data_IF_314573114379
#
_entry.id   IF_314573114379
#
_cell.length_a   1.000
_cell.length_b   1.000
_cell.length_c   1.000
_cell.angle_alpha   90.00
_cell.angle_beta   90.00
_cell.angle_gamma   90.00
#
_symmetry.space_group_name_H-M   'P 1'
#
loop_
_entity.id
_entity.type
_entity.pdbx_description
1 polymer ?
#
# COMPACT_ATOMS: atom_id res chain seq x y z
N UNK A 1 6.47 15.93 48.17
CA UNK A 1 6.05 14.78 46.72
C UNK A 1 7.23 15.90 45.94
N UNK A 2 8.22 15.22 45.58
CA UNK A 2 9.30 15.39 44.58
C UNK A 2 9.40 14.12 43.77
N UNK A 3 8.94 14.76 42.42
CA UNK A 3 8.80 14.10 41.43
C UNK A 3 9.64 14.15 40.74
N UNK A 4 10.86 12.82 40.91
CA UNK A 4 11.97 12.61 39.96
C UNK A 4 11.35 12.52 38.06
N UNK A 5 11.63 13.55 37.50
CA UNK A 5 12.43 13.01 36.21
C UNK A 5 13.66 12.81 35.52
N UNK A 6 13.43 11.61 35.36
CA UNK A 6 14.86 11.10 35.03
C UNK A 6 15.42 12.14 33.96
N UNK A 7 16.78 12.30 33.93
CA UNK A 7 17.92 13.72 32.40
C UNK A 7 17.49 12.86 31.36
N UNK A 8 17.04 13.37 30.28
CA UNK A 8 16.82 13.41 28.86
C UNK A 8 18.64 12.88 28.50
N UNK A 9 19.06 12.27 28.80
CA UNK A 9 20.25 11.72 27.72
C UNK A 9 20.54 10.77 27.01
N UNK A 10 19.53 10.39 25.98
CA UNK A 10 19.31 9.69 25.27
C UNK A 10 18.90 10.37 23.89
N UNK A 11 20.11 11.63 22.86
CA UNK A 11 19.23 12.54 21.81
C UNK A 11 20.23 13.50 21.12
N UNK A 12 21.55 13.34 21.50
CA UNK A 12 22.59 14.18 20.50
C UNK A 12 23.34 14.01 19.86
N UNK A 13 23.41 12.49 19.46
CA UNK A 13 24.24 12.00 18.70
C UNK A 13 23.89 11.01 17.78
N UNK A 14 22.75 10.76 17.23
CA UNK A 14 22.59 9.90 16.37
C UNK A 14 21.99 10.97 15.28
N UNK A 15 20.91 11.25 15.52
CA UNK A 15 20.41 12.28 14.02
C UNK A 15 21.31 12.70 12.81
N UNK A 16 22.26 13.73 13.88
CA UNK A 16 23.26 14.42 13.66
C UNK A 16 24.26 13.41 12.71
N UNK A 17 24.48 12.44 13.08
CA UNK A 17 25.71 11.70 12.60
C UNK A 17 25.33 11.33 11.91
N UNK A 18 23.77 10.55 11.50
CA UNK A 18 23.06 10.01 10.22
C UNK A 18 23.29 10.58 8.97
N UNK A 19 22.66 12.28 9.16
CA UNK A 19 22.63 13.06 8.35
C UNK A 19 23.88 13.94 7.47
N UNK A 20 25.09 13.23 8.12
CA UNK A 20 26.75 13.68 7.66
C UNK A 20 27.28 11.90 7.31
N UNK A 21 26.54 11.03 7.23
CA UNK A 21 27.20 9.91 6.81
C UNK A 21 26.18 9.71 5.46
N UNK A 22 25.80 10.38 4.85
CA UNK A 22 24.76 10.02 3.64
C UNK A 22 24.06 8.66 3.35
N UNK A 23 23.83 8.34 4.38
CA UNK A 23 23.09 6.44 4.83
C UNK A 23 21.94 6.59 4.55
N UNK A 24 21.65 5.78 3.33
CA UNK A 24 20.24 5.53 3.55
C UNK A 24 19.67 4.56 4.63
N UNK A 25 18.69 5.31 5.30
CA UNK A 25 17.89 4.71 6.42
C UNK A 25 16.21 4.23 6.16
N UNK A 26 16.41 2.77 6.10
CA UNK A 26 15.38 1.82 5.91
C UNK A 26 14.55 1.70 7.27
N UNK A 27 13.04 1.87 7.64
CA UNK A 27 12.59 1.82 9.04
C UNK A 27 10.93 2.18 9.15
N UNK A 28 10.31 1.99 9.78
CA UNK A 28 8.89 2.17 9.96
C UNK A 28 8.49 3.56 9.80
N UNK A 29 7.42 4.38 9.82
CA UNK A 29 7.08 5.86 9.34
C UNK A 29 7.52 6.61 10.53
N UNK A 30 7.09 5.94 11.71
CA UNK A 30 7.05 6.60 13.02
C UNK A 30 8.91 6.75 13.44
N UNK A 31 9.83 5.90 13.01
CA UNK A 31 10.91 5.87 13.82
C UNK A 31 11.37 6.98 12.86
N UNK A 32 10.96 7.05 10.85
CA UNK A 32 11.40 7.99 9.99
C UNK A 32 10.89 9.29 10.76
N UNK A 33 9.93 9.27 11.33
CA UNK A 33 9.51 10.85 11.50
C UNK A 33 9.98 11.43 12.89
N UNK A 34 10.66 10.60 13.54
CA UNK A 34 11.41 11.19 14.73
C UNK A 34 12.84 11.52 13.95
N UNK A 35 13.49 10.85 13.20
CA UNK A 35 14.55 11.31 12.54
C UNK A 35 14.43 12.38 11.31
N UNK A 36 13.09 12.63 11.04
CA UNK A 36 12.64 14.10 10.06
C UNK A 36 13.23 15.11 11.12
N UNK A 37 11.90 15.14 12.23
CA UNK A 37 12.08 16.02 13.03
C UNK A 37 13.54 16.12 13.64
N UNK A 38 14.51 15.13 13.65
CA UNK A 38 15.58 15.22 14.34
C UNK A 38 16.83 16.08 13.03
N UNK A 39 16.19 16.64 11.90
CA UNK A 39 17.11 16.85 10.90
C UNK A 39 17.52 16.13 9.69
N UNK A 40 17.31 15.13 9.84
CA UNK A 40 17.79 13.59 8.76
C UNK A 40 17.03 14.08 7.70
N UNK A 41 17.98 14.46 6.54
CA UNK A 41 17.04 14.44 5.05
C UNK A 41 16.48 13.40 4.47
N UNK A 42 15.04 14.10 3.74
CA UNK A 42 14.28 13.27 3.35
C UNK A 42 14.78 12.19 2.13
N UNK A 43 15.47 12.98 1.86
CA UNK A 43 16.40 12.05 0.59
C UNK A 43 17.39 11.03 1.43
N UNK A 44 17.86 10.64 2.27
CA UNK A 44 17.80 9.39 3.52
C UNK A 44 16.86 8.76 3.77
N UNK A 45 15.82 9.23 3.88
CA UNK A 45 14.87 8.36 4.63
C UNK A 45 13.89 7.62 3.64
N UNK A 46 13.96 6.15 4.14
CA UNK A 46 13.09 5.22 3.06
C UNK A 46 11.85 4.74 4.26
N UNK A 47 10.82 5.06 4.39
CA UNK A 47 9.71 4.81 4.79
C UNK A 47 8.95 3.16 4.48
N UNK A 48 9.10 2.44 5.68
CA UNK A 48 8.65 0.87 5.19
C UNK A 48 7.75 0.39 5.52
N UNK A 49 7.05 -0.35 5.42
CA UNK A 49 5.39 -0.75 5.45
C UNK A 49 5.27 -2.64 6.04
N UNK A 50 6.37 -2.88 5.43
CA UNK A 50 6.51 -4.05 4.83
C UNK A 50 5.78 -4.77 3.56
N UNK A 51 6.64 -6.25 2.93
CA UNK A 51 6.35 -6.37 1.49
C UNK A 51 7.29 -5.80 0.64
N UNK A 52 8.02 -4.74 1.03
CA UNK A 52 9.13 -4.01 0.05
C UNK A 52 10.30 -5.17 -0.43
N UNK A 53 11.10 -4.41 -1.31
CA UNK A 53 11.90 -5.16 -2.22
C UNK A 53 12.73 -3.68 -2.42
N UNK A 54 13.89 -3.23 -1.50
CA UNK A 54 14.60 -2.03 -1.74
C UNK A 54 15.40 -2.04 -2.62
N UNK A 55 15.93 -1.64 -3.57
CA UNK A 55 17.15 -1.52 -4.59
C UNK A 55 18.43 -0.38 -3.85
N UNK A 56 19.08 -0.92 -3.58
CA UNK A 56 20.20 -0.45 -2.34
C UNK A 56 21.39 -0.31 -3.42
N UNK A 57 22.02 1.02 -3.98
CA UNK A 57 22.88 1.57 -4.85
C UNK A 57 24.08 2.36 -4.24
N UNK A 58 25.49 1.65 -4.75
CA UNK A 58 26.60 2.62 -4.19
C UNK A 58 26.29 4.34 -4.38
N UNK A 59 27.15 4.79 -3.49
CA UNK A 59 27.00 6.13 -3.61
C UNK A 59 27.12 7.08 -4.60
N UNK A 60 28.07 6.65 -5.22
CA UNK A 60 28.31 6.95 -6.83
C UNK A 60 27.28 6.97 -8.04
N UNK A 61 26.78 6.12 -8.00
CA UNK A 61 25.45 5.57 -8.51
C UNK A 61 23.90 6.73 -8.06
N UNK A 62 24.38 6.52 -7.06
CA UNK A 62 22.78 7.79 -6.67
C UNK A 62 22.93 9.58 -6.66
N UNK A 63 24.54 9.73 -7.24
CA UNK A 63 25.27 10.85 -7.48
C UNK A 63 24.98 11.44 -8.33
N UNK A 64 25.10 10.04 -9.64
CA UNK A 64 24.98 10.51 -10.96
C UNK A 64 23.51 10.32 -11.22
N UNK A 65 22.37 9.61 -10.40
CA UNK A 65 21.19 9.50 -10.82
C UNK A 65 20.54 11.45 -10.04
N UNK A 66 21.25 11.96 -9.55
CA UNK A 66 20.67 13.34 -8.37
C UNK A 66 21.36 14.25 -9.40
N UNK A 67 22.29 14.02 -10.00
CA UNK A 67 22.48 14.67 -11.62
C UNK A 67 22.30 14.91 -12.33
N UNK A 68 20.90 13.97 -12.60
CA UNK A 68 20.12 13.80 -14.19
C UNK A 68 20.78 12.85 -15.59
N UNK A 69 21.85 11.88 -14.58
CA UNK A 69 23.10 11.16 -15.48
C UNK A 69 22.89 9.93 -14.91
N UNK A 70 23.59 8.99 -16.10
CA UNK A 70 23.44 7.11 -15.85
C UNK A 70 22.11 7.36 -16.23
N UNK A 71 22.11 6.12 -15.83
CA UNK A 71 20.23 5.28 -16.37
C UNK A 71 19.35 5.72 -15.30
N UNK A 72 18.52 5.93 -15.56
CA UNK A 72 17.21 6.27 -14.66
C UNK A 72 16.30 5.56 -14.45
N UNK A 73 15.99 5.14 -13.74
CA UNK A 73 14.52 4.75 -13.08
C UNK A 73 13.32 5.40 -13.58
N UNK A 74 11.85 5.18 -14.56
CA UNK A 74 10.89 5.86 -14.55
C UNK A 74 10.15 6.35 -13.08
N UNK A 75 10.53 7.87 -13.17
CA UNK A 75 9.56 8.48 -12.05
C UNK A 75 8.82 9.41 -12.06
N UNK A 76 7.99 9.74 -10.67
CA UNK A 76 6.43 10.67 -11.56
C UNK A 76 6.92 12.45 -11.49
N UNK A 77 6.27 12.92 -11.63
CA UNK A 77 6.98 14.63 -11.99
C UNK A 77 7.10 15.14 -10.91
N UNK A 78 8.52 15.36 -10.30
CA UNK A 78 8.52 16.08 -9.21
C UNK A 78 9.21 15.17 -7.45
N UNK A 79 9.33 13.82 -8.59
CA UNK A 79 9.71 13.11 -7.53
C UNK A 79 11.46 13.48 -7.58
N UNK A 80 12.05 12.58 -7.03
CA UNK A 80 13.52 12.82 -6.59
C UNK A 80 14.07 11.26 -7.93
N UNK A 81 15.37 12.12 -8.71
CA UNK A 81 15.83 10.89 -9.98
C UNK A 81 16.12 10.06 -9.30
N UNK A 82 16.13 9.32 -9.55
CA UNK A 82 16.74 7.44 -8.24
C UNK A 82 17.27 6.99 -10.15
N UNK A 83 18.10 6.03 -9.73
CA UNK A 83 19.03 5.30 -10.09
C UNK A 83 18.02 4.11 -11.30
N UNK A 84 18.22 3.53 -12.32
CA UNK A 84 17.24 2.43 -12.56
C UNK A 84 17.95 1.00 -11.76
N UNK A 85 16.98 0.14 -11.51
CA UNK A 85 17.13 -1.18 -10.61
C UNK A 85 18.23 -2.08 -11.29
N UNK A 86 18.78 -1.79 -12.33
CA UNK A 86 19.94 -3.04 -12.90
C UNK A 86 20.90 -2.48 -12.55
N UNK A 87 20.98 -0.89 -12.12
CA UNK A 87 22.72 -0.77 -11.16
C UNK A 87 22.07 -1.06 -9.85
N UNK A 88 21.33 -1.86 -9.30
CA UNK A 88 21.46 -1.60 -7.83
C UNK A 88 22.51 -2.90 -7.12
N UNK A 89 23.15 -2.44 -6.64
CA UNK A 89 24.51 -3.54 -5.79
C UNK A 89 24.13 -4.21 -4.61
N UNK A 90 22.85 -3.96 -4.06
CA UNK A 90 22.36 -5.42 -3.36
C UNK A 90 20.81 -4.89 -2.97
N UNK A 91 20.25 -5.99 -2.54
CA UNK A 91 17.85 -5.85 -2.20
C UNK A 91 17.98 -6.01 -0.79
N UNK A 92 16.89 -5.24 -0.22
CA UNK A 92 16.68 -5.41 0.74
C UNK A 92 15.13 -5.86 0.92
N UNK A 93 14.72 -7.07 2.06
CA UNK A 93 13.42 -7.77 1.54
C UNK A 93 12.81 -7.45 3.02
N UNK A 94 11.74 -6.57 3.10
CA UNK A 94 10.98 -6.13 4.19
C UNK A 94 9.94 -6.85 4.31
N UNK A 95 9.22 -6.98 5.48
CA UNK A 95 8.01 -7.59 5.58
C UNK A 95 7.32 -7.07 7.02
N UNK A 96 6.08 -7.26 7.22
CA UNK A 96 4.81 -7.43 6.23
C UNK A 96 3.94 -6.09 6.43
N UNK A 97 3.48 -5.92 4.92
CA UNK A 97 2.17 -5.12 4.19
C UNK A 97 1.48 -5.66 3.57
N UNK A 98 0.29 -5.12 3.32
CA UNK A 98 -0.78 -5.90 3.07
C UNK A 98 -1.37 -5.16 2.03
N UNK A 99 -1.37 -4.06 1.45
CA UNK A 99 -1.64 -3.54 0.54
C UNK A 99 -1.56 -3.95 -1.08
N UNK A 100 -3.05 -4.03 -1.68
CA UNK A 100 -3.47 -3.99 -3.19
C UNK A 100 -2.45 -2.86 -3.66
N UNK A 101 -1.76 -3.46 -4.56
CA UNK A 101 -0.98 -2.54 -5.83
C UNK A 101 -1.94 -2.03 -6.83
N UNK A 102 -1.74 -0.39 -7.14
CA UNK A 102 -2.52 -0.20 -7.70
C UNK A 102 -1.29 -0.07 -8.78
N UNK A 103 -2.13 -0.66 -10.10
CA UNK A 103 -0.86 -1.09 -11.64
C UNK A 103 -0.77 0.81 -12.21
N UNK A 104 0.72 0.49 -12.69
CA UNK A 104 1.33 1.97 -13.27
C UNK A 104 0.73 1.93 -14.37
N UNK A 105 -0.68 3.16 -14.57
CA UNK A 105 -1.29 3.39 -15.46
C UNK A 105 -0.86 4.89 -16.12
N UNK A 106 -0.57 5.00 -17.36
CA UNK A 106 -0.71 6.35 -17.65
C UNK A 106 -1.74 7.44 -17.38
N UNK A 107 -2.93 6.55 -17.75
CA UNK A 107 -3.92 7.00 -17.56
C UNK A 107 -5.41 5.93 -16.89
N UNK A 108 -5.59 6.00 -15.50
CA UNK A 108 -6.63 5.14 -14.67
C UNK A 108 -7.66 5.01 -15.35
N UNK A 109 -8.39 3.79 -15.81
CA UNK A 109 -9.72 3.50 -16.19
C UNK A 109 -10.92 3.97 -15.32
N UNK A 110 -11.44 4.62 -15.91
CA UNK A 110 -12.88 4.78 -15.04
C UNK A 110 -13.46 3.96 -14.50
N UNK A 111 -13.54 2.70 -14.49
CA UNK A 111 -13.55 1.64 -13.70
C UNK A 111 -12.61 0.55 -13.31
N UNK A 112 -12.51 0.28 -12.24
CA UNK A 112 -11.62 -0.94 -12.25
C UNK A 112 -12.45 -2.56 -12.39
N UNK A 113 -11.59 -3.04 -13.14
CA UNK A 113 -12.48 -4.62 -13.92
C UNK A 113 -11.51 -5.85 -12.61
N UNK A 114 -12.68 -6.16 -11.94
CA UNK A 114 -11.86 -7.25 -10.95
C UNK A 114 -11.23 -8.64 -12.15
N UNK A 115 -12.03 -8.87 -13.72
CA UNK A 115 -11.43 -9.28 -14.56
C UNK A 115 -9.93 -9.02 -14.97
N UNK A 116 -9.86 -7.82 -15.00
CA UNK A 116 -8.44 -7.30 -16.05
C UNK A 116 -7.61 -8.91 -15.51
N UNK A 117 -6.66 -8.70 -16.52
CA UNK A 117 -5.55 -9.55 -16.12
C UNK A 117 -4.53 -8.91 -16.16
N UNK A 118 -3.69 -8.36 -14.92
CA UNK A 118 -2.30 -8.05 -14.90
C UNK A 118 -0.81 -9.30 -14.88
N UNK A 119 -0.51 -9.00 -16.56
CA UNK A 119 0.81 -9.95 -16.46
C UNK A 119 2.05 -8.81 -17.19
N UNK A 120 3.10 -9.37 -16.73
CA UNK A 120 4.15 -8.30 -17.05
C UNK A 120 4.30 -7.16 -16.07
N UNK A 121 5.61 -6.42 -16.76
CA UNK A 121 6.12 -5.55 -16.14
C UNK A 121 6.19 -4.77 -14.65
N UNK A 122 6.09 -6.23 -13.92
CA UNK A 122 6.82 -6.31 -12.97
C UNK A 122 8.02 -6.66 -12.21
N UNK A 123 8.74 -5.37 -11.92
CA UNK A 123 10.30 -5.73 -12.09
C UNK A 123 10.32 -6.32 -10.15
N UNK A 124 11.42 -6.59 -10.13
CA UNK A 124 11.80 -7.53 -9.19
C UNK A 124 12.12 -6.59 -7.84
N UNK A 125 11.67 -5.30 -8.23
CA UNK A 125 11.57 -4.31 -7.21
C UNK A 125 10.11 -3.70 -6.72
N UNK A 126 9.53 -3.71 -7.88
CA UNK A 126 7.86 -3.39 -7.83
C UNK A 126 7.10 -3.72 -6.00
N UNK A 127 6.60 -2.99 -5.48
CA UNK A 127 6.24 -3.06 -3.58
C UNK A 127 5.55 -2.31 -3.54
N UNK A 128 5.32 -2.69 -2.24
CA UNK A 128 4.62 -1.71 -1.38
C UNK A 128 5.05 -0.45 -0.98
N UNK A 129 6.54 -0.33 -1.01
CA UNK A 129 7.45 1.70 -1.30
C UNK A 129 6.24 2.27 -2.48
N UNK A 130 6.12 1.79 -3.57
CA UNK A 130 5.78 2.11 -4.29
C UNK A 130 4.13 2.71 -4.35
N UNK A 131 3.15 2.48 -3.46
CA UNK A 131 2.27 2.91 -2.89
C UNK A 131 2.50 4.25 -2.24
N UNK A 132 3.52 3.95 -1.10
CA UNK A 132 3.89 4.81 -0.14
C UNK A 132 5.03 6.55 -1.43
N UNK A 133 5.51 6.09 -2.27
CA UNK A 133 6.02 6.77 -3.38
C UNK A 133 4.36 7.83 -4.07
N UNK A 134 3.18 6.74 -4.50
CA UNK A 134 2.71 7.35 -4.94
C UNK A 134 1.60 8.01 -4.13
N UNK A 135 1.43 7.90 -2.92
CA UNK A 135 1.20 8.96 -2.21
C UNK A 135 1.72 10.36 -1.59
N UNK A 136 2.93 10.39 -1.57
CA UNK A 136 4.05 11.61 -1.01
C UNK A 136 4.27 12.23 -2.98
N UNK A 137 4.66 11.59 -3.73
CA UNK A 137 4.45 12.34 -5.03
C UNK A 137 3.66 12.46 -6.34
N UNK A 138 2.38 11.62 -6.17
CA UNK A 138 0.81 11.55 -6.49
C UNK A 138 0.25 12.01 -6.22
N UNK A 139 -0.70 11.39 -5.03
CA UNK A 139 -1.68 11.94 -4.27
C UNK A 139 -2.16 13.10 -3.68
N UNK A 140 -0.88 13.29 -2.87
CA UNK A 140 -0.66 14.57 -2.04
C UNK A 140 0.06 16.02 -2.90
N UNK A 141 0.04 15.56 -4.27
CA UNK A 141 0.44 16.71 -5.19
C UNK A 141 -0.31 17.14 -6.19
N UNK A 142 -1.65 16.33 -6.12
CA UNK A 142 -2.63 16.72 -6.80
C UNK A 142 -2.99 17.92 -7.73
N UNK A 143 -2.65 19.37 -6.55
CA UNK A 143 -2.61 20.24 -7.24
C UNK A 143 -1.52 20.87 -8.01
N UNK A 144 -0.41 20.20 -7.53
CA UNK A 144 0.51 20.36 -8.97
C UNK A 144 0.62 19.81 -9.77
N UNK A 145 0.09 18.75 -10.32
CA UNK A 145 -0.17 17.91 -11.25
C UNK A 145 -0.82 18.12 -11.99
N UNK A 146 -2.38 18.49 -11.64
CA UNK A 146 -3.36 18.26 -12.22
C UNK A 146 -3.35 19.65 -13.53
N UNK A 147 -4.04 20.07 -14.50
CA UNK A 147 -3.60 20.95 -14.85
C UNK A 147 -5.31 21.88 -14.48
N UNK A 148 -5.79 23.22 -15.28
CA UNK A 148 -6.96 23.87 -14.23
C UNK A 148 -8.36 23.26 -14.54
N UNK A 149 -8.58 22.74 -15.97
CA UNK A 149 -9.36 21.76 -16.30
C UNK A 149 -9.83 20.67 -16.06
N UNK A 150 -8.76 19.55 -15.51
CA UNK A 150 -8.75 18.97 -14.53
C UNK A 150 -9.56 18.63 -13.57
N UNK A 151 -9.23 20.01 -12.59
CA UNK A 151 -9.59 20.28 -11.58
C UNK A 151 -10.91 20.63 -11.30
N UNK A 152 -12.25 19.66 -11.79
CA UNK A 152 -13.50 19.98 -11.29
C UNK A 152 -13.66 19.96 -10.21
N UNK A 153 -15.15 20.42 -9.55
CA UNK A 153 -15.63 20.93 -8.12
C UNK A 153 -15.34 19.41 -7.12
N UNK A 154 -15.55 18.15 -7.88
CA UNK A 154 -15.07 17.13 -7.08
C UNK A 154 -13.75 16.89 -6.97
N UNK A 155 -12.93 17.38 -7.86
CA UNK A 155 -11.60 17.47 -7.82
C UNK A 155 -10.81 19.00 -6.53
N UNK A 156 -11.74 19.63 -7.22
CA UNK A 156 -11.56 20.95 -5.82
C UNK A 156 -11.67 20.60 -4.41
N UNK A 157 -12.61 19.90 -4.26
CA UNK A 157 -13.40 19.44 -3.20
C UNK A 157 -12.31 18.67 -2.45
N UNK A 158 -11.16 17.37 -3.06
CA UNK A 158 -10.83 16.63 -2.90
C UNK A 158 -9.40 17.14 -2.59
N UNK A 159 -8.65 18.07 -3.39
CA UNK A 159 -7.65 18.85 -2.94
C UNK A 159 -7.28 19.84 -2.14
N UNK A 160 -8.42 20.35 -1.95
CA UNK A 160 -8.63 21.73 -0.52
C UNK A 160 -8.80 20.40 0.71
N UNK A 161 -9.22 19.28 0.74
CA UNK A 161 -9.95 18.46 2.17
C UNK A 161 -7.67 17.83 2.04
N UNK A 162 -7.16 17.40 1.29
CA UNK A 162 -5.46 17.24 1.50
C UNK A 162 -4.57 18.04 1.92
N UNK A 163 -4.96 19.22 1.09
CA UNK A 163 -4.03 20.32 1.56
C UNK A 163 -4.31 21.04 2.87
N UNK A 164 -5.27 20.97 3.48
CA UNK A 164 -5.90 21.50 4.91
C UNK A 164 -5.11 20.44 5.84
N UNK A 165 -3.96 20.74 5.88
CA UNK A 165 -2.62 19.85 7.00
C UNK A 165 -2.92 20.03 8.29
N UNK A 166 -3.55 20.96 8.63
CA UNK A 166 -3.88 21.60 10.49
C UNK A 166 -5.47 21.07 10.74
N UNK A 167 -5.96 21.03 9.42
CA UNK A 167 -7.64 20.55 10.14
C UNK A 167 -7.43 18.90 9.58
N UNK A 168 -7.20 18.60 8.73
CA UNK A 168 -7.12 16.75 8.00
C UNK A 168 -5.50 16.55 8.25
N UNK A 169 -5.12 15.98 9.33
CA UNK A 169 -4.16 15.40 9.97
C UNK A 169 -3.73 14.05 9.60
N UNK A 170 -3.17 14.30 8.55
CA UNK A 170 -3.01 12.61 7.34
C UNK A 170 -1.15 12.25 7.30
N UNK A 171 -1.10 10.87 7.12
CA UNK A 171 0.19 10.34 6.68
C UNK A 171 0.58 9.89 4.84
N UNK A 172 1.43 10.13 4.44
CA UNK A 172 1.72 9.14 3.03
C UNK A 172 2.03 7.70 3.37
N UNK A 173 1.76 7.85 4.64
CA UNK A 173 3.11 6.35 5.03
C UNK A 173 1.92 6.05 6.54
N UNK A 174 0.96 4.81 6.57
CA UNK A 174 0.17 3.92 6.95
C UNK A 174 0.86 3.61 7.99
N UNK A 175 2.06 2.61 7.39
CA UNK A 175 2.49 1.45 8.27
C UNK A 175 2.31 0.07 7.75
N UNK A 176 1.76 0.01 6.41
CA UNK A 176 0.81 -0.49 6.17
C UNK A 176 -0.21 -1.25 6.32
N UNK A 177 -1.10 -2.55 5.44
CA UNK A 177 -2.55 -2.89 5.66
C UNK A 177 -2.25 -3.91 6.47
N UNK A 178 -3.25 -3.62 7.84
CA UNK A 178 -3.05 -4.81 8.89
C UNK A 178 -4.42 -5.85 7.99
N UNK A 179 -4.59 -7.07 8.46
CA UNK A 179 -5.40 -8.40 8.22
C UNK A 179 -6.02 -8.45 9.40
N UNK A 180 -6.99 -8.78 10.03
CA UNK A 180 -7.77 -9.09 11.28
C UNK A 180 -8.61 -10.21 11.03
N UNK A 181 -8.69 -11.06 12.17
CA UNK A 181 -9.37 -12.40 12.49
C UNK A 181 -9.79 -12.07 13.93
N UNK A 182 -11.40 -11.87 13.58
CA UNK A 182 -11.68 -11.25 14.46
C UNK A 182 -12.66 -12.49 15.39
N UNK A 183 -12.43 -12.83 16.56
CA UNK A 183 -13.16 -13.90 17.26
C UNK A 183 -14.43 -13.66 18.04
N UNK A 184 -15.30 -14.34 17.78
CA UNK A 184 -16.86 -14.36 18.09
C UNK A 184 -17.27 -15.87 18.89
N UNK A 185 -16.72 -15.89 20.15
CA UNK A 185 -17.62 -17.11 20.60
C UNK A 185 -16.90 -18.23 19.78
N UNK A 186 -17.19 -19.24 19.15
CA UNK A 186 -16.95 -20.60 18.47
C UNK A 186 -16.49 -19.89 17.08
N UNK A 187 -17.06 -18.72 17.00
CA UNK A 187 -17.33 -18.43 15.40
C UNK A 187 -15.81 -17.33 15.00
N UNK A 188 -14.97 -17.39 13.55
CA UNK A 188 -14.49 -16.59 13.16
C UNK A 188 -15.00 -15.48 11.99
N UNK A 189 -14.56 -14.13 11.99
CA UNK A 189 -14.79 -13.09 10.92
C UNK A 189 -13.40 -12.55 10.50
N UNK A 190 -12.51 -13.20 8.95
CA UNK A 190 -11.62 -12.21 8.55
C UNK A 190 -11.63 -10.93 7.95
N UNK A 191 -11.14 -9.80 8.02
CA UNK A 191 -11.01 -8.62 7.58
C UNK A 191 -9.67 -8.30 6.79
N UNK A 192 -10.07 -8.17 6.05
CA UNK A 192 -8.87 -8.06 4.75
C UNK A 192 -9.22 -6.81 3.81
N UNK A 193 -8.87 -5.71 4.20
CA UNK A 193 -9.83 -4.32 3.43
C UNK A 193 -9.21 -4.18 1.92
N UNK A 194 -8.11 -4.93 1.87
CA UNK A 194 -6.79 -4.62 0.27
C UNK A 194 -7.09 -5.68 -0.46
N UNK A 195 -6.65 -5.93 -1.87
CA UNK A 195 -6.60 -7.11 -2.29
C UNK A 195 -4.96 -7.16 -2.35
N UNK A 196 -4.09 -8.09 -0.74
CA UNK A 196 -2.98 -7.93 -0.83
C UNK A 196 -2.99 -9.17 0.89
N UNK A 197 -2.14 -10.44 0.23
CA UNK A 197 -1.95 -11.39 1.28
C UNK A 197 -0.56 -11.74 1.56
N UNK A 198 -0.16 -12.04 2.57
CA UNK A 198 0.98 -13.75 2.60
C UNK A 198 0.41 -14.88 2.91
N UNK A 199 1.06 -15.72 1.38
CA UNK A 199 0.36 -17.39 1.82
C UNK A 199 0.17 -17.72 2.81
N UNK A 200 1.95 -17.78 3.35
CA UNK A 200 2.07 -18.42 4.57
C UNK A 200 1.23 -18.02 5.63
N UNK A 201 0.93 -17.17 5.71
CA UNK A 201 -0.24 -16.69 6.92
C UNK A 201 -1.36 -16.82 6.93
N UNK A 202 -1.93 -16.40 5.61
CA UNK A 202 -3.42 -17.49 4.99
C UNK A 202 -3.39 -18.49 5.12
N UNK A 203 -2.65 -19.64 5.09
CA UNK A 203 -2.34 -21.08 4.95
C UNK A 203 -2.80 -21.58 6.39
N UNK A 204 -1.92 -20.68 7.52
CA UNK A 204 -2.11 -21.18 8.39
C UNK A 204 -2.44 -20.16 10.16
N UNK A 205 -3.49 -19.19 9.40
CA UNK A 205 -4.23 -18.86 10.27
C UNK A 205 -5.73 -19.60 11.46
N UNK A 206 -5.27 -19.91 12.21
CA UNK A 206 -6.39 -20.43 13.00
C UNK A 206 -6.99 -19.59 14.00
N UNK A 207 -8.45 -19.51 14.55
CA UNK A 207 -9.27 -20.47 14.15
C UNK A 207 -9.43 -19.89 12.51
N UNK A 208 -9.96 -20.93 11.36
CA UNK A 208 -10.12 -20.29 10.38
C UNK A 208 -11.70 -19.74 10.46
N UNK A 209 -11.32 -18.44 9.30
CA UNK A 209 -12.79 -17.90 9.03
C UNK A 209 -13.58 -18.56 8.99
N UNK A 210 -14.98 -18.21 9.50
CA UNK A 210 -16.72 -18.54 8.69
C UNK A 210 -16.77 -17.77 7.70
N UNK A 211 -16.56 -16.08 8.19
CA UNK A 211 -16.78 -15.20 6.99
C UNK A 211 -15.53 -14.50 6.76
N UNK A 212 -15.76 -14.10 5.55
CA UNK A 212 -14.41 -13.09 4.95
C UNK A 212 -14.55 -11.68 4.42
N UNK A 213 -14.28 -10.64 5.12
CA UNK A 213 -14.63 -10.00 3.89
C UNK A 213 -12.84 -9.40 3.72
N UNK A 214 -13.27 -9.13 2.34
CA UNK A 214 -11.63 -8.84 1.32
C UNK A 214 -12.11 -8.01 0.02
N UNK A 215 -10.93 -6.80 0.66
CA UNK A 215 -10.85 -5.81 -0.63
C UNK A 215 -10.66 -6.45 -2.05
N UNK A 216 -11.68 -5.97 -2.91
CA UNK A 216 -11.51 -6.56 -4.28
C UNK A 216 -10.71 -5.41 -5.21
N UNK A 217 -10.57 -4.13 -4.81
CA UNK A 217 -9.61 -2.99 -5.77
C UNK A 217 -8.14 -3.25 -5.95
N UNK A 218 -7.80 -3.46 -7.22
CA UNK A 218 -6.28 -2.94 -7.62
C UNK A 218 -6.12 -4.54 -8.28
N UNK A 219 -4.85 -4.57 -8.48
CA UNK A 219 -4.15 -6.01 -8.60
C UNK A 219 -3.35 -6.30 -7.50
N UNK A 220 -3.44 -7.88 -7.43
CA UNK A 220 -3.21 -8.75 -6.52
C UNK A 220 -1.97 -8.44 -5.88
N UNK A 221 -1.86 -8.30 -4.42
CA UNK A 221 -0.46 -7.91 -4.06
C UNK A 221 -0.19 -9.15 -3.27
N UNK A 222 0.73 -10.13 -3.84
CA UNK A 222 0.92 -11.83 -2.99
C UNK A 222 2.59 -11.68 -2.41
N UNK A 223 2.62 -11.80 -1.29
CA UNK A 223 3.99 -11.39 -0.77
C UNK A 223 4.36 -10.25 -0.65
N UNK A 224 4.16 -9.19 -1.14
CA UNK A 224 4.99 -8.52 -1.21
C UNK A 224 5.24 -8.09 -2.69
N UNK A 225 4.23 -8.58 -3.73
CA UNK A 225 4.56 -8.88 -5.08
C UNK A 225 3.50 -8.70 -5.76
N UNK A 226 3.52 -8.00 -7.25
CA UNK A 226 2.40 -8.09 -7.81
C UNK A 226 2.05 -9.46 -8.48
N UNK A 227 0.75 -10.01 -8.13
CA UNK A 227 0.06 -11.26 -8.86
C UNK A 227 -0.02 -10.95 -9.91
N UNK A 228 0.32 -12.61 -10.74
CA UNK A 228 0.32 -12.03 -12.27
C UNK A 228 -1.12 -13.10 -12.50
N UNK A 229 -2.00 -11.99 -12.86
CA UNK A 229 -3.22 -12.69 -12.96
C UNK A 229 -4.29 -11.48 -12.50
N UNK A 230 -5.65 -11.96 -12.85
CA UNK A 230 -6.75 -10.97 -12.21
C UNK A 230 -6.93 -10.61 -10.94
N UNK A 231 -7.70 -9.52 -10.50
CA UNK A 231 -8.00 -9.70 -8.92
C UNK A 231 -9.09 -10.70 -8.88
N UNK A 232 -9.57 -11.45 -9.53
CA UNK A 232 -10.81 -12.47 -9.22
C UNK A 232 -10.27 -13.70 -9.15
N UNK A 233 -8.91 -13.92 -9.69
CA UNK A 233 -8.37 -15.25 -9.55
C UNK A 233 -7.78 -14.91 -8.20
N UNK A 234 -6.64 -13.86 -7.83
CA UNK A 234 -5.93 -13.84 -6.23
C UNK A 234 -7.27 -14.11 -5.80
N UNK A 235 -8.55 -13.73 -5.07
CA UNK A 235 -9.28 -13.51 -4.28
C UNK A 235 -9.84 -14.78 -4.44
N UNK A 236 -10.30 -16.15 -5.46
CA UNK A 236 -9.75 -17.15 -5.63
C UNK A 236 -9.04 -17.78 -4.90
N UNK A 237 -7.59 -17.37 -4.45
CA UNK A 237 -6.36 -18.02 -4.49
C UNK A 237 -6.71 -18.08 -2.71
N UNK A 238 -6.63 -16.85 -2.40
CA UNK A 238 -6.99 -16.24 -0.50
C UNK A 238 -7.96 -17.21 -0.20
N UNK A 239 -9.29 -17.16 -0.62
CA UNK A 239 -10.37 -17.97 0.00
C UNK A 239 -9.89 -19.12 0.15
N UNK A 240 -9.14 -20.15 -0.88
CA UNK A 240 -8.78 -21.38 -0.81
C UNK A 240 -7.83 -21.61 -0.15
N UNK A 241 -6.93 -20.46 0.13
CA UNK A 241 -5.75 -20.58 1.49
C UNK A 241 -6.32 -20.55 2.50
N UNK A 242 -7.59 -19.67 2.93
CA UNK A 242 -8.40 -19.60 4.06
C UNK A 242 -9.16 -20.57 4.81
N UNK A 243 -9.24 -21.71 3.68
CA UNK A 243 -9.86 -22.89 3.89
C UNK A 243 -11.10 -22.34 3.64
N UNK A 244 -11.76 -21.84 2.58
CA UNK A 244 -13.17 -21.36 2.12
C UNK A 244 -14.30 -21.57 2.60
N UNK A 245 -13.86 -20.17 3.40
CA UNK A 245 -15.27 -19.52 4.40
C UNK A 245 -16.95 -19.71 3.66
N UNK A 246 -17.24 -19.93 4.07
CA UNK A 246 -19.13 -20.12 4.05
C UNK A 246 -19.32 -18.78 3.19
N UNK A 247 -19.04 -17.19 3.42
CA UNK A 247 -19.89 -16.07 3.28
C UNK A 247 -18.72 -15.60 2.79
N UNK A 248 -18.70 -14.71 1.96
CA UNK A 248 -17.28 -13.67 1.26
C UNK A 248 -18.61 -12.36 1.34
N UNK A 249 -17.81 -11.46 1.74
CA UNK A 249 -18.40 -9.65 1.54
C UNK A 249 -17.09 -9.12 0.71
N UNK A 250 -17.74 -8.63 0.27
CA UNK A 250 -16.82 -7.76 -1.08
C UNK A 250 -16.68 -6.19 -0.26
N UNK A 251 -15.10 -5.54 -0.68
CA UNK A 251 -15.43 -4.32 0.31
C UNK A 251 -14.35 -3.17 -0.59
N UNK A 252 -14.54 -2.23 -0.42
CA UNK A 252 -13.50 -1.30 -1.38
C UNK A 252 -13.97 -1.28 -2.40
N UNK A 253 -14.99 -1.34 -2.88
CA UNK A 253 -15.41 -0.96 -3.93
C UNK A 253 -16.51 -0.31 -4.31
N UNK A 254 -16.83 0.60 -3.24
CA UNK A 254 -17.76 2.00 -3.32
C UNK A 254 -17.65 3.16 -4.50
N UNK A 255 -17.89 4.10 -4.61
CA UNK A 255 -17.82 5.42 -5.75
C UNK A 255 -16.65 5.70 -5.21
N UNK A 256 -15.33 6.11 -5.51
CA UNK A 256 -14.66 6.82 -5.52
C UNK A 256 -14.35 8.22 -5.81
N UNK A 257 -13.58 8.88 -5.34
CA UNK A 257 -13.39 10.61 -5.45
C UNK A 257 -12.58 10.96 -6.65
N UNK A 258 -11.54 9.80 -7.14
CA UNK A 258 -10.64 9.79 -8.12
C UNK A 258 -10.49 8.87 -8.71
N UNK A 259 -10.10 8.64 -10.17
CA UNK A 259 -10.40 7.07 -11.07
C UNK A 259 -8.99 6.37 -10.23
N UNK A 260 -9.70 5.68 -10.15
CA UNK A 260 -10.57 4.45 -10.81
C UNK A 260 -11.87 5.25 -10.13
N UNK A 261 -12.92 5.01 -10.51
CA UNK A 261 -14.16 6.02 -9.97
C UNK A 261 -15.34 4.86 -9.64
N UNK A 262 -15.14 3.51 -10.16
CA UNK A 262 -15.73 2.66 -9.40
C UNK A 262 -14.91 0.80 -9.04
N UNK A 263 -15.34 -0.40 -9.08
CA UNK A 263 -14.50 -1.36 -9.15
C UNK A 263 -16.07 -2.44 -9.40
N UNK A 264 -15.73 -2.99 -10.09
CA UNK A 264 -16.66 -4.09 -11.06
C UNK A 264 -16.06 -5.54 -10.91
N UNK A 265 -16.98 -5.70 -9.19
CA UNK A 265 -16.59 -7.11 -8.67
C UNK A 265 -17.36 -8.34 -9.61
N UNK A 266 -18.12 -8.15 -10.48
CA UNK A 266 -18.85 -9.04 -11.52
C UNK A 266 -17.94 -10.52 -10.98
N UNK A 267 -16.80 -9.93 -11.85
CA UNK A 267 -16.32 -11.26 -12.18
C UNK A 267 -15.65 -12.17 -11.11
N UNK A 268 -15.37 -10.94 -10.19
CA UNK A 268 -14.71 -12.11 -8.80
C UNK A 268 -15.57 -12.38 -8.03
N UNK A 269 -16.82 -12.43 -8.27
CA UNK A 269 -18.60 -12.89 -7.38
C UNK A 269 -18.37 -14.61 -8.66
N UNK A 270 -18.75 -14.07 -9.62
CA UNK A 270 -19.05 -15.33 -10.20
C UNK A 270 -17.37 -16.67 -10.10
N UNK A 271 -16.48 -16.31 -10.20
CA UNK A 271 -15.09 -16.74 -10.35
C UNK A 271 -14.86 -17.37 -8.94
N UNK A 272 -15.02 -17.00 -7.87
CA UNK A 272 -15.44 -17.64 -6.43
C UNK A 272 -16.66 -18.46 -6.44
N UNK A 273 -17.72 -18.55 -6.34
CA UNK A 273 -18.68 -19.16 -6.13
C UNK A 273 -18.69 -20.27 -7.19
N UNK A 274 -17.76 -20.14 -8.59
CA UNK A 274 -17.86 -21.23 -9.30
C UNK A 274 -16.38 -22.61 -8.58
N UNK A 275 -15.29 -21.57 -8.34
CA UNK A 275 -14.21 -22.36 -8.18
C UNK A 275 -13.72 -22.58 -6.59
N UNK A 276 -14.84 -22.18 -5.63
CA UNK A 276 -15.29 -22.18 -3.96
C UNK A 276 -16.25 -22.70 -3.36
N UNK A 277 -16.04 -23.25 -1.97
CA UNK A 277 -17.32 -23.66 -1.53
C UNK A 277 -18.18 -22.30 -1.12
N UNK A 278 -17.05 -21.06 -0.81
CA UNK A 278 -17.83 -19.82 -0.39
C UNK A 278 -19.31 -19.11 -1.56
N UNK A 279 -20.00 -18.33 -0.79
CA UNK A 279 -21.07 -17.61 -1.03
C UNK A 279 -20.74 -15.98 -0.93
N UNK A 280 -20.70 -15.35 -2.10
CA UNK A 280 -20.84 -14.10 -2.25
C UNK A 280 -22.18 -13.31 -1.39
N UNK A 281 -21.94 -12.59 -0.27
CA UNK A 281 -22.94 -11.67 0.29
C UNK A 281 -23.01 -10.16 -0.26
N UNK A 282 -23.89 -9.75 -0.82
CA UNK A 282 -24.21 -8.27 -1.24
C UNK A 282 -24.68 -7.64 -0.19
N UNK A 283 -24.38 -6.79 0.39
CA UNK A 283 -24.20 -6.05 1.17
C UNK A 283 -25.10 -4.62 1.02
N UNK A 284 -26.15 -4.28 1.05
CA UNK A 284 -27.22 -2.66 1.23
C UNK A 284 -25.91 -1.42 2.35
N UNK A 285 -26.30 -0.47 1.43
CA UNK A 285 -25.34 0.64 2.28
C UNK A 285 -25.75 0.96 3.55
N UNK A 286 -25.25 1.10 4.50
CA UNK A 286 -25.37 1.68 5.76
C UNK A 286 -26.88 0.73 6.42
N UNK A 287 -27.22 -0.39 6.23
CA UNK A 287 -27.76 -1.87 6.46
C UNK A 287 -26.99 -2.12 7.65
N UNK A 288 -27.34 -2.78 8.98
CA UNK A 288 -26.85 -3.80 9.89
C UNK A 288 -27.05 -5.09 8.78
N UNK A 289 -25.59 -6.32 9.15
CA UNK A 289 -26.34 -7.60 8.78
C UNK A 289 -26.17 -8.20 9.88
N UNK A 290 -26.48 -9.63 9.70
CA UNK A 290 -26.44 -10.45 10.67
C UNK A 290 -24.94 -11.50 10.00
N UNK A 291 -24.33 -11.53 11.25
CA UNK A 291 -22.76 -12.63 10.45
C UNK A 291 -22.97 -14.22 10.65
N UNK A 292 -23.58 -14.25 12.18
CA UNK A 292 -24.00 -15.46 12.34
C UNK A 292 -25.47 -16.08 13.36
#
# INVERSE_FOLDING_TARGET
>A
MTGNRLPRRFASGTPAFLARTGATVIGNCEALRLLREAGVPETQLLPVAGGERIPLFTRAVREQASNGTGLLAQGRLGAPLLPHSDLAALAVHVWPSLHGLLPDLAEPPAVFDSGHVFTGSATAFDCSVDITRNMVYGLFRLDELLSAEAKDGKMRSFINFINDRKKNIMSACDGGQLMFNVLVDDKAVLFNSHLGAYDGIMKVVEPRPDVAVLGIAGRGNLNGRPYDGSGAQFAVAELKWLGEPDRVIWALHDESLIPPFRVDKDCATQLVEKETRSKVVDLPYAKPYVLF
#
